data_IF_619689419298
#
_entry.id   IF_619689419298
#
_cell.length_a   1.000
_cell.length_b   1.000
_cell.length_c   1.000
_cell.angle_alpha   90.00
_cell.angle_beta   90.00
_cell.angle_gamma   90.00
#
_symmetry.space_group_name_H-M   'P 1'
#
loop_
_entity.id
_entity.type
_entity.pdbx_description
1 polymer ?
#
# COMPACT_ATOMS: atom_id res chain seq x y z
N UNK A 1 3.38 8.65 29.98
CA UNK A 1 3.91 7.32 29.63
C UNK A 1 4.47 7.18 27.90
N UNK A 2 5.38 7.19 27.78
CA UNK A 2 5.96 7.54 26.03
C UNK A 2 5.29 5.79 25.42
N UNK A 3 4.50 6.18 24.79
CA UNK A 3 3.99 5.30 24.06
C UNK A 3 5.31 5.33 22.56
N UNK A 4 6.25 4.02 22.90
CA UNK A 4 7.27 3.91 21.84
C UNK A 4 6.36 2.84 20.43
N UNK A 5 6.01 3.23 19.53
CA UNK A 5 5.70 2.83 18.85
C UNK A 5 7.26 2.46 18.05
N UNK A 6 7.31 0.92 18.41
CA UNK A 6 8.82 0.32 17.48
C UNK A 6 8.07 0.06 16.15
N UNK A 7 8.25 1.21 14.93
CA UNK A 7 7.82 0.94 13.79
C UNK A 7 9.24 1.05 13.15
N UNK A 8 10.51 0.71 13.47
CA UNK A 8 11.49 -0.07 12.96
C UNK A 8 12.31 -0.42 14.34
N UNK A 9 13.19 -1.59 14.26
CA UNK A 9 13.74 -2.11 14.76
C UNK A 9 15.71 -2.04 13.91
N UNK A 10 16.25 -1.94 14.66
CA UNK A 10 17.69 -1.92 14.54
C UNK A 10 18.67 -3.74 14.91
N UNK A 11 19.23 -4.33 14.27
CA UNK A 11 19.51 -5.45 14.60
C UNK A 11 21.05 -5.47 14.15
N UNK A 12 22.17 -5.61 14.95
CA UNK A 12 23.55 -5.74 14.76
C UNK A 12 24.22 -7.31 14.24
N UNK A 13 24.46 -7.26 13.63
CA UNK A 13 25.26 -8.32 12.93
C UNK A 13 26.60 -8.88 12.95
N UNK A 14 27.42 -9.91 12.73
CA UNK A 14 28.63 -9.37 12.14
C UNK A 14 29.02 -8.96 10.96
N UNK A 15 28.09 -8.81 10.03
CA UNK A 15 27.97 -8.52 8.75
C UNK A 15 27.40 -7.16 8.50
N UNK A 16 27.17 -6.51 9.32
CA UNK A 16 26.12 -5.11 9.07
C UNK A 16 25.46 -5.54 10.18
N UNK A 17 24.56 -4.33 9.91
CA UNK A 17 23.38 -3.72 10.70
C UNK A 17 21.89 -4.27 9.45
N UNK A 18 20.90 -4.79 10.51
CA UNK A 18 19.54 -4.90 9.26
C UNK A 18 18.75 -4.04 10.30
N UNK A 19 18.33 -3.29 9.53
CA UNK A 19 17.10 -1.95 9.82
C UNK A 19 16.16 -2.46 9.20
N UNK A 20 14.84 -2.85 10.26
CA UNK A 20 13.29 -2.76 9.96
C UNK A 20 12.97 -2.04 10.10
N UNK A 21 11.85 -1.72 8.67
CA UNK A 21 10.92 -0.59 8.60
C UNK A 21 9.53 -1.33 8.52
N UNK A 22 8.14 -1.08 9.51
CA UNK A 22 6.90 -1.73 9.21
C UNK A 22 6.11 -0.66 8.80
N UNK A 23 5.73 -1.05 7.50
CA UNK A 23 4.80 0.35 6.89
C UNK A 23 3.54 -0.61 6.74
N UNK A 24 2.59 -0.21 8.03
CA UNK A 24 1.47 -0.92 8.07
C UNK A 24 0.25 0.31 7.69
N UNK A 25 0.14 1.30 8.32
CA UNK A 25 -0.98 2.37 8.42
C UNK A 25 -0.44 3.53 7.06
N UNK A 26 -1.46 4.04 7.17
CA UNK A 26 -1.39 5.38 5.90
C UNK A 26 -0.27 5.93 5.72
N UNK A 27 0.35 6.14 4.40
CA UNK A 27 1.41 6.96 4.35
C UNK A 27 1.03 8.52 4.38
N UNK A 28 2.15 8.72 5.40
CA UNK A 28 1.50 10.34 5.64
C UNK A 28 2.79 11.29 6.56
N UNK A 29 2.57 12.40 5.57
CA UNK A 29 3.34 13.66 6.05
C UNK A 29 3.34 13.83 7.82
N UNK A 30 4.58 14.43 8.35
CA UNK A 30 4.62 14.48 9.42
C UNK A 30 3.49 15.57 9.68
N UNK A 31 2.77 15.86 10.79
CA UNK A 31 1.39 16.71 10.61
C UNK A 31 1.49 17.35 12.06
N UNK A 32 0.17 17.98 12.22
CA UNK A 32 0.47 18.35 14.17
C UNK A 32 -1.33 17.93 14.27
N UNK A 33 -1.28 17.77 15.47
CA UNK A 33 -2.86 17.20 16.27
C UNK A 33 -3.17 18.21 17.58
N UNK A 34 -4.42 18.46 17.48
CA UNK A 34 -4.74 19.38 18.54
C UNK A 34 -5.39 18.42 19.77
N UNK A 35 -4.21 18.57 20.80
CA UNK A 35 -4.56 17.96 22.29
C UNK A 35 -5.58 18.67 22.97
N UNK A 36 -6.56 17.88 23.25
CA UNK A 36 -7.67 18.65 23.82
C UNK A 36 -7.74 18.26 25.36
N UNK A 37 -6.49 17.78 25.73
CA UNK A 37 -6.12 17.74 27.31
C UNK A 37 -5.43 19.31 27.63
N UNK A 38 -3.93 19.73 26.74
CA UNK A 38 -3.72 20.72 26.90
C UNK A 38 -3.95 21.89 26.28
N UNK A 39 -5.51 21.86 25.22
CA UNK A 39 -5.95 22.81 24.30
C UNK A 39 -5.02 23.61 23.38
N UNK A 40 -3.79 22.98 22.93
CA UNK A 40 -2.44 23.15 22.06
C UNK A 40 -2.63 22.32 20.79
N UNK A 41 -2.29 22.93 20.06
CA UNK A 41 -1.37 22.09 18.58
C UNK A 41 -0.03 21.72 19.08
N UNK A 42 -0.05 20.07 18.90
CA UNK A 42 1.06 19.35 19.21
C UNK A 42 2.17 18.37 17.94
N UNK A 43 2.90 18.60 18.16
CA UNK A 43 3.78 17.64 16.75
C UNK A 43 3.00 16.34 16.46
N UNK A 44 2.81 15.62 15.39
CA UNK A 44 2.29 14.71 15.30
C UNK A 44 2.97 14.14 14.40
N UNK A 45 4.66 13.39 14.60
CA UNK A 45 5.36 13.15 13.63
C UNK A 45 4.74 11.59 13.07
N UNK A 46 4.63 11.42 12.15
CA UNK A 46 4.71 10.18 11.27
C UNK A 46 6.27 9.07 10.77
N UNK A 47 5.86 7.95 11.14
CA UNK A 47 6.81 6.92 10.72
C UNK A 47 6.92 6.50 9.49
N UNK A 48 5.69 6.68 9.04
CA UNK A 48 5.56 6.89 7.22
C UNK A 48 5.89 7.79 6.68
N UNK A 49 6.13 8.49 7.04
CA UNK A 49 6.77 10.14 6.20
C UNK A 49 8.60 10.30 5.66
N UNK A 50 8.73 10.73 4.68
CA UNK A 50 10.24 10.70 4.22
C UNK A 50 10.88 11.49 5.14
N UNK A 51 10.54 12.10 6.18
CA UNK A 51 11.78 12.12 6.96
C UNK A 51 12.09 11.50 7.96
N UNK A 52 10.99 10.33 8.45
CA UNK A 52 11.43 9.23 8.94
C UNK A 52 12.68 8.66 8.75
N UNK A 53 12.06 8.39 7.35
CA UNK A 53 12.91 7.48 6.71
C UNK A 53 14.58 7.81 6.48
N UNK A 54 14.01 9.08 5.96
CA UNK A 54 15.84 9.73 6.18
C UNK A 54 16.66 10.05 7.03
N UNK A 55 16.32 10.20 8.33
CA UNK A 55 16.53 10.08 9.72
C UNK A 55 17.27 8.56 10.04
N UNK A 56 16.69 7.42 9.54
CA UNK A 56 16.60 6.19 9.97
C UNK A 56 17.70 5.38 8.84
N UNK A 57 17.75 5.81 7.68
CA UNK A 57 18.77 6.12 6.48
C UNK A 57 19.47 6.31 6.46
N UNK A 58 20.26 7.17 7.65
CA UNK A 58 21.51 8.09 7.63
C UNK A 58 22.47 7.15 8.08
N UNK A 59 23.49 7.22 7.55
CA UNK A 59 24.98 6.49 8.16
C UNK A 59 25.11 5.27 7.42
N UNK A 60 23.62 4.19 6.90
CA UNK A 60 23.77 3.23 6.45
C UNK A 60 24.86 2.79 5.43
N UNK A 61 25.58 1.75 5.01
CA UNK A 61 26.70 1.53 4.54
C UNK A 61 26.11 0.29 3.29
N UNK A 62 26.83 -0.03 2.82
CA UNK A 62 26.85 -1.27 1.20
C UNK A 62 26.59 -2.97 2.61
N UNK A 63 27.52 -2.45 3.58
CA UNK A 63 27.79 -3.83 4.33
C UNK A 63 26.09 -4.08 5.00
N UNK A 64 25.50 -3.00 5.19
CA UNK A 64 24.08 -3.24 5.85
C UNK A 64 22.59 -3.46 4.97
N UNK A 65 21.48 -3.49 5.64
CA UNK A 65 20.20 -4.29 4.83
C UNK A 65 19.45 -3.55 5.90
N UNK A 66 18.37 -2.87 4.95
CA UNK A 66 16.87 -2.17 4.81
C UNK A 66 15.95 -3.49 4.86
N UNK A 67 15.52 -3.72 5.44
CA UNK A 67 14.18 -4.41 5.44
C UNK A 67 12.80 -3.67 5.46
N UNK A 68 11.48 -3.94 4.61
CA UNK A 68 10.15 -3.32 4.44
C UNK A 68 9.42 -4.20 4.77
N UNK A 69 8.79 -3.79 5.93
CA UNK A 69 7.72 -4.86 5.94
C UNK A 69 6.19 -4.23 6.03
N UNK A 70 5.37 -4.69 4.81
CA UNK A 70 4.03 -3.53 4.29
C UNK A 70 2.83 -4.54 4.04
N UNK A 71 2.18 -3.89 4.48
CA UNK A 71 0.60 -3.89 5.25
C UNK A 71 0.23 -2.59 4.88
N UNK A 72 0.08 -2.14 3.56
CA UNK A 72 -0.66 -0.51 3.95
C UNK A 72 -1.47 -0.32 2.74
N UNK A 73 -2.72 0.09 2.67
CA UNK A 73 -3.67 0.90 1.69
C UNK A 73 -2.95 1.98 0.94
N UNK A 74 -1.97 2.57 1.28
CA UNK A 74 -1.05 3.88 0.54
C UNK A 74 -1.53 4.42 1.98
N UNK A 75 -1.58 5.95 0.79
CA UNK A 75 -1.72 7.45 1.32
C UNK A 75 -1.11 8.34 0.54
N UNK A 76 -0.17 8.86 0.64
CA UNK A 76 0.40 10.27 0.44
C UNK A 76 1.84 10.07 -0.95
N UNK A 77 1.20 10.25 -2.14
CA UNK A 77 1.94 9.98 -3.29
C UNK A 77 3.26 10.48 -2.98
N UNK A 78 3.54 11.74 -2.71
CA UNK A 78 4.62 13.04 -2.51
C UNK A 78 5.75 12.35 -1.45
N UNK A 79 4.74 11.65 -0.56
CA UNK A 79 5.91 10.78 0.83
C UNK A 79 6.63 9.81 0.38
N UNK A 80 5.65 8.66 -0.51
CA UNK A 80 6.18 7.54 -1.21
C UNK A 80 7.16 7.91 -2.31
N UNK A 81 6.53 8.62 -2.78
CA UNK A 81 8.05 8.73 -3.99
C UNK A 81 9.25 9.75 -3.07
N UNK A 82 9.38 9.93 -2.69
CA UNK A 82 9.97 10.48 -1.44
C UNK A 82 11.10 9.47 -0.68
N UNK A 83 9.99 8.69 -0.13
CA UNK A 83 11.02 7.42 0.68
C UNK A 83 11.25 6.75 -0.98
N UNK A 84 10.44 6.05 -1.71
CA UNK A 84 11.01 5.64 -3.03
C UNK A 84 12.85 6.27 -3.17
N UNK A 85 12.72 7.14 -3.16
CA UNK A 85 14.34 8.11 -3.70
C UNK A 85 15.02 8.39 -2.77
N UNK A 86 14.73 7.85 -0.98
CA UNK A 86 15.77 7.89 -0.30
C UNK A 86 16.35 6.43 -0.06
N UNK A 87 15.24 5.43 -0.35
CA UNK A 87 15.85 3.89 0.03
C UNK A 87 16.56 3.73 -1.17
N UNK A 88 16.65 4.37 -2.76
CA UNK A 88 17.42 3.83 -3.66
C UNK A 88 18.67 4.59 -3.80
N UNK A 89 18.92 5.53 -2.90
CA UNK A 89 20.20 6.16 -2.84
C UNK A 89 20.98 5.60 -1.72
N UNK A 90 20.39 5.08 -0.36
CA UNK A 90 20.93 4.17 0.37
C UNK A 90 22.06 2.98 -0.28
N UNK A 91 22.99 2.91 0.26
CA UNK A 91 24.12 2.27 0.05
C UNK A 91 23.09 0.71 0.23
N UNK A 92 22.26 0.49 1.38
CA UNK A 92 22.69 -0.63 1.71
C UNK A 92 21.86 -1.51 0.94
N UNK A 93 21.41 -2.94 1.00
CA UNK A 93 21.00 -3.54 0.37
C UNK A 93 19.36 -3.68 0.93
N UNK A 94 18.32 -3.20 -0.26
CA UNK A 94 16.90 -3.04 0.35
C UNK A 94 15.97 -4.20 0.30
N UNK A 95 15.52 -5.25 0.88
CA UNK A 95 14.09 -6.12 0.55
C UNK A 95 13.08 -5.51 1.09
N UNK A 96 11.89 -6.22 0.68
CA UNK A 96 10.83 -5.78 0.93
C UNK A 96 9.99 -6.67 0.93
N UNK A 97 8.96 -7.14 1.62
CA UNK A 97 8.67 -8.28 2.16
C UNK A 97 7.14 -7.78 2.22
N UNK A 98 5.67 -7.85 1.40
CA UNK A 98 4.51 -8.34 1.53
C UNK A 98 3.79 -9.11 2.37
N UNK A 99 3.72 -8.46 3.54
CA UNK A 99 2.63 -8.93 4.07
C UNK A 99 0.89 -9.19 4.91
N UNK A 100 0.45 -8.39 3.57
CA UNK A 100 -1.15 -8.51 3.29
C UNK A 100 -0.97 -7.80 2.11
N UNK A 101 -1.18 -5.98 1.96
CA UNK A 101 -1.51 -5.39 0.80
C UNK A 101 0.11 -4.33 0.91
N UNK A 102 0.29 -4.31 -1.13
CA UNK A 102 0.83 -3.24 -1.10
C UNK A 102 0.19 -2.67 -1.71
N UNK A 103 -0.95 -1.19 -1.36
CA UNK A 103 -1.87 -0.80 -2.07
C UNK A 103 -1.38 0.46 -2.37
N UNK A 104 -1.90 1.47 -3.47
CA UNK A 104 -1.45 2.80 -3.91
C UNK A 104 0.22 3.41 -3.73
N UNK A 105 -0.02 4.07 -3.08
CA UNK A 105 1.35 4.52 -2.85
C UNK A 105 2.51 3.60 -2.11
N UNK A 106 1.85 2.51 -0.98
CA UNK A 106 2.62 1.87 -0.34
C UNK A 106 3.82 0.50 -1.34
N UNK A 107 2.25 0.57 -3.03
CA UNK A 107 3.30 -0.26 -3.90
C UNK A 107 4.34 0.27 -4.90
N UNK A 108 4.72 2.09 -4.36
CA UNK A 108 5.74 2.33 -5.16
C UNK A 108 6.67 2.50 -3.90
N UNK A 109 6.63 2.15 -2.46
CA UNK A 109 7.19 1.92 -2.01
C UNK A 109 8.52 0.87 -2.22
N UNK A 110 7.55 -0.14 -1.99
CA UNK A 110 8.37 -1.82 -2.78
C UNK A 110 8.70 -1.84 -3.67
N UNK A 111 8.68 -0.84 -4.91
CA UNK A 111 9.16 -0.78 -6.33
C UNK A 111 10.84 -0.39 -5.47
N UNK A 112 11.12 0.13 -4.91
CA UNK A 112 12.30 0.63 -4.13
C UNK A 112 13.40 -0.37 -3.59
N UNK A 113 12.86 -1.59 -3.40
CA UNK A 113 13.71 -2.68 -3.26
C UNK A 113 14.25 -3.20 -3.91
N UNK A 114 15.46 -4.02 -3.90
CA UNK A 114 15.99 -4.77 -4.70
C UNK A 114 16.07 -5.91 -4.82
N UNK A 115 14.92 -6.10 -3.77
CA UNK A 115 14.56 -8.07 -3.58
C UNK A 115 13.13 -7.68 -3.41
N UNK A 116 11.99 -8.02 -3.85
CA UNK A 116 10.50 -8.09 -3.25
C UNK A 116 9.72 -9.40 -3.21
N UNK A 117 9.77 -9.67 -1.81
CA UNK A 117 9.15 -11.06 -1.40
C UNK A 117 7.56 -11.00 -1.28
N UNK A 118 6.96 -12.09 -1.69
CA UNK A 118 5.60 -11.94 -1.79
C UNK A 118 4.60 -13.30 -1.87
N UNK A 119 4.08 -13.28 -0.21
CA UNK A 119 3.41 -14.71 -0.26
C UNK A 119 2.43 -14.32 -0.85
N UNK A 120 2.01 -15.77 -1.35
CA UNK A 120 0.92 -16.13 -2.30
C UNK A 120 -0.73 -15.21 -1.76
N UNK A 121 -0.62 -15.59 -0.48
CA UNK A 121 -1.43 -14.74 0.47
C UNK A 121 -1.66 -13.28 0.42
N UNK A 122 -1.13 -12.68 -0.21
CA UNK A 122 -1.06 -11.00 -0.74
C UNK A 122 -1.21 -10.70 -1.95
N UNK A 123 -1.64 -8.80 -1.51
CA UNK A 123 -1.83 -8.52 -2.97
C UNK A 123 -0.96 -7.21 -2.88
N UNK A 124 -1.35 -6.43 -4.36
CA UNK A 124 -0.63 -5.64 -4.46
C UNK A 124 -1.88 -4.40 -5.41
N UNK A 125 -1.68 -3.56 -5.11
CA UNK A 125 -3.19 -2.72 -6.16
C UNK A 125 -2.40 -1.58 -6.00
N UNK A 126 -2.84 -0.85 -7.82
CA UNK A 126 -2.34 -0.17 -8.30
C UNK A 126 -2.99 1.05 -9.35
N UNK A 127 -2.93 2.14 -9.22
CA UNK A 127 -4.09 3.00 -9.60
C UNK A 127 -3.08 4.35 -9.89
N UNK A 128 -3.59 5.38 -10.42
CA UNK A 128 -2.97 6.48 -10.62
C UNK A 128 -3.40 7.18 -9.72
N UNK A 129 -2.54 8.50 -9.20
CA UNK A 129 -2.89 9.11 -7.98
C UNK A 129 -3.76 9.92 -8.22
N UNK A 130 -4.93 10.74 -7.11
CA UNK A 130 -5.72 11.45 -7.51
C UNK A 130 -5.97 12.04 -6.34
N UNK A 131 -6.24 13.39 -5.84
CA UNK A 131 -6.89 14.44 -5.03
C UNK A 131 -8.15 14.91 -5.66
N UNK A 132 -8.76 15.48 -4.03
CA UNK A 132 -9.98 16.20 -4.32
C UNK A 132 -9.60 18.01 -4.39
N UNK A 133 -10.14 18.38 -5.69
CA UNK A 133 -10.18 19.63 -6.04
C UNK A 133 -11.00 20.08 -6.02
N UNK A 134 -11.41 21.59 -6.47
CA UNK A 134 -12.69 22.43 -6.80
C UNK A 134 -12.13 24.32 -7.20
N UNK A 135 -12.71 24.44 -8.60
CA UNK A 135 -12.46 25.60 -9.13
C UNK A 135 -13.21 25.96 -10.32
N UNK A 136 -12.78 26.68 -11.04
CA UNK A 136 -13.35 26.82 -12.49
C UNK A 136 -12.98 26.02 -13.55
N UNK A 137 -13.36 26.17 -14.97
CA UNK A 137 -13.12 24.64 -15.83
C UNK A 137 -11.26 24.94 -16.12
N UNK A 138 -10.89 26.48 -16.11
CA UNK A 138 -8.83 26.25 -16.33
C UNK A 138 -8.63 25.86 -15.20
N UNK A 139 -8.93 26.09 -14.13
CA UNK A 139 -8.09 25.56 -12.83
C UNK A 139 -7.81 23.96 -12.83
N UNK A 140 -9.37 23.58 -13.02
CA UNK A 140 -9.97 22.05 -13.32
C UNK A 140 -8.96 21.79 -14.23
N UNK A 141 -8.41 21.93 -15.16
CA UNK A 141 -7.76 21.53 -16.41
C UNK A 141 -6.61 21.52 -15.58
N UNK A 142 -5.96 22.35 -15.26
CA UNK A 142 -4.55 22.61 -14.70
C UNK A 142 -4.63 21.60 -13.72
N UNK A 143 -5.25 21.31 -12.56
CA UNK A 143 -5.09 20.30 -11.79
C UNK A 143 -5.01 18.58 -12.12
N UNK A 144 -5.86 18.71 -13.39
CA UNK A 144 -5.87 17.44 -14.17
C UNK A 144 -4.15 17.11 -14.88
N UNK A 145 -3.53 18.19 -15.32
CA UNK A 145 -2.61 18.72 -15.74
C UNK A 145 -1.61 18.12 -15.05
N UNK A 146 -1.77 18.66 -13.70
CA UNK A 146 -0.74 18.28 -12.77
C UNK A 146 -0.83 16.99 -12.08
N UNK A 147 -1.77 16.36 -11.98
CA UNK A 147 -2.32 15.04 -11.68
C UNK A 147 -0.81 14.04 -12.78
N UNK A 148 -1.34 14.55 -14.02
CA UNK A 148 -0.74 13.63 -15.07
C UNK A 148 0.73 13.53 -14.70
N UNK A 149 1.47 14.63 -14.50
CA UNK A 149 3.11 14.83 -14.39
C UNK A 149 3.14 13.96 -13.19
N UNK A 150 2.49 13.90 -12.04
CA UNK A 150 2.72 12.94 -10.65
C UNK A 150 2.28 11.64 -11.07
N UNK A 151 1.05 11.53 -12.35
CA UNK A 151 1.10 10.01 -12.60
C UNK A 151 2.69 9.69 -12.96
N UNK A 152 3.21 10.06 -14.04
CA UNK A 152 4.51 10.05 -14.80
C UNK A 152 5.62 9.78 -13.99
N UNK A 153 5.45 10.46 -12.85
CA UNK A 153 6.77 9.94 -11.73
C UNK A 153 6.50 8.60 -10.99
N UNK A 154 5.34 8.34 -11.07
CA UNK A 154 4.64 7.17 -10.56
C UNK A 154 5.28 6.01 -11.28
N UNK A 155 4.72 6.15 -12.45
CA UNK A 155 4.61 5.30 -13.47
C UNK A 155 6.24 5.24 -13.56
N UNK A 156 7.43 5.94 -13.49
CA UNK A 156 8.59 5.43 -13.84
C UNK A 156 9.33 4.66 -12.41
N UNK A 157 8.89 4.61 -11.47
CA UNK A 157 9.24 3.83 -10.30
C UNK A 157 8.77 2.29 -10.64
N UNK A 158 7.72 2.21 -11.45
CA UNK A 158 7.17 0.36 -11.60
C UNK A 158 7.84 0.45 -13.33
N UNK A 159 8.06 1.14 -13.71
CA UNK A 159 9.30 0.63 -15.04
C UNK A 159 10.29 0.72 -14.87
N UNK A 160 11.33 0.93 -14.02
CA UNK A 160 12.37 0.60 -13.26
C UNK A 160 12.29 -0.46 -12.59
N UNK A 161 11.51 -1.00 -12.01
CA UNK A 161 11.23 -2.03 -11.37
C UNK A 161 10.83 -3.56 -12.68
N UNK A 162 10.07 -3.22 -13.24
CA UNK A 162 9.26 -4.29 -13.99
C UNK A 162 10.29 -4.59 -15.32
N UNK A 163 10.85 -3.84 -15.54
CA UNK A 163 11.95 -3.48 -16.91
C UNK A 163 10.78 -3.96 -18.32
N UNK A 164 11.78 -4.96 -19.26
CA UNK A 164 11.22 -5.61 -20.32
C UNK A 164 9.72 -6.30 -19.77
N UNK A 165 9.33 -6.65 -18.88
CA UNK A 165 8.69 -7.84 -18.40
C UNK A 165 7.12 -7.25 -18.17
N UNK A 166 7.09 -6.00 -18.16
CA UNK A 166 5.63 -4.63 -18.07
C UNK A 166 5.77 -3.72 -19.11
N UNK A 167 5.43 -3.49 -20.27
CA UNK A 167 5.63 -2.60 -20.94
C UNK A 167 4.75 -1.70 -20.05
N UNK A 168 4.99 0.15 -20.47
CA UNK A 168 4.47 0.96 -19.90
C UNK A 168 3.09 0.94 -20.53
N UNK A 169 2.78 0.85 -21.94
CA UNK A 169 1.52 0.80 -22.43
C UNK A 169 0.49 0.42 -21.60
N UNK A 170 0.84 -1.37 -20.73
CA UNK A 170 -0.18 -1.84 -20.10
C UNK A 170 0.06 -1.58 -18.89
N UNK A 171 0.91 -1.03 -18.45
CA UNK A 171 0.78 -0.53 -16.83
C UNK A 171 0.05 0.81 -16.85
N UNK A 172 -0.35 1.64 -17.75
CA UNK A 172 -0.56 2.70 -17.95
C UNK A 172 -2.23 2.36 -18.04
N UNK A 173 -2.60 1.01 -18.57
CA UNK A 173 -3.49 0.91 -19.02
C UNK A 173 -4.50 0.10 -17.50
N UNK A 174 -3.45 -0.77 -16.67
CA UNK A 174 -3.64 -1.38 -15.46
C UNK A 174 -3.68 -0.28 -14.60
N UNK A 175 -3.18 1.23 -14.03
CA UNK A 175 -3.36 2.04 -13.38
C UNK A 175 -4.42 3.20 -13.16
N UNK A 176 -4.97 2.99 -14.88
CA UNK A 176 -6.31 3.57 -15.28
C UNK A 176 -7.43 2.56 -14.63
N UNK A 177 -7.32 1.32 -14.68
CA UNK A 177 -8.25 0.41 -14.16
C UNK A 177 -8.29 0.08 -12.48
N UNK A 178 -7.36 0.99 -12.30
CA UNK A 178 -7.26 0.64 -10.76
C UNK A 178 -7.18 -1.44 -10.54
N UNK A 179 -6.07 -1.74 -10.78
CA UNK A 179 -5.77 -3.40 -10.88
C UNK A 179 -5.53 -3.51 -9.07
N UNK A 180 -5.44 -4.73 -9.38
CA UNK A 180 -5.54 -5.52 -8.34
C UNK A 180 -4.80 -6.76 -8.61
N UNK A 181 -3.32 -6.68 -8.29
CA UNK A 181 -2.05 -8.20 -8.68
C UNK A 181 -1.70 -9.00 -7.38
N UNK A 182 -2.46 -10.24 -7.80
CA UNK A 182 -1.79 -11.24 -6.98
C UNK A 182 -0.13 -11.54 -7.18
N UNK A 183 0.37 -12.14 -5.68
CA UNK A 183 1.72 -12.46 -5.92
C UNK A 183 1.71 -13.04 -7.28
N UNK A 184 1.18 -13.94 -8.12
CA UNK A 184 1.45 -14.58 -9.30
C UNK A 184 1.94 -13.70 -10.48
N UNK A 185 0.91 -12.34 -10.50
CA UNK A 185 0.77 -11.84 -11.83
C UNK A 185 2.06 -10.68 -11.26
N UNK A 186 2.47 -9.92 -9.85
CA UNK A 186 3.50 -9.48 -9.47
C UNK A 186 4.83 -9.62 -10.02
N UNK A 187 4.81 -11.60 -9.77
CA UNK A 187 5.98 -11.91 -10.56
C UNK A 187 5.96 -11.77 -12.13
N UNK A 188 4.50 -12.03 -12.43
CA UNK A 188 4.92 -12.23 -13.98
C UNK A 188 5.44 -10.66 -14.58
N UNK A 189 4.76 -9.57 -13.76
CA UNK A 189 5.25 -8.35 -14.41
C UNK A 189 6.35 -7.84 -13.77
N UNK A 190 7.44 -8.72 -13.34
CA UNK A 190 8.51 -8.10 -12.34
C UNK A 190 8.37 -6.88 -11.52
N UNK A 191 6.74 -6.76 -10.76
CA UNK A 191 6.94 -6.01 -9.55
C UNK A 191 7.21 -6.72 -8.70
N UNK A 192 7.14 -8.28 -8.33
CA UNK A 192 7.96 -8.97 -7.03
C UNK A 192 8.81 -10.10 -8.19
N UNK A 193 9.80 -10.62 -7.08
CA UNK A 193 10.92 -12.04 -7.44
C UNK A 193 10.50 -12.95 -6.91
N UNK A 194 10.21 -13.14 -6.17
CA UNK A 194 10.12 -14.60 -5.36
C UNK A 194 8.81 -14.59 -4.34
N UNK A 195 8.37 -15.52 -4.63
CA UNK A 195 7.00 -16.03 -2.85
C UNK A 195 7.81 -16.13 -1.98
N UNK A 196 7.26 -15.71 -0.69
CA UNK A 196 7.84 -15.88 0.84
C UNK A 196 7.00 -17.08 1.47
N UNK A 197 6.99 -18.28 0.88
CA UNK A 197 6.06 -19.23 1.37
C UNK A 197 7.10 -20.16 1.76
N UNK A 198 8.77 -19.36 2.01
CA UNK A 198 9.30 -20.46 3.06
C UNK A 198 9.14 -20.76 4.27
N UNK A 199 9.29 -21.95 4.89
CA UNK A 199 9.01 -22.13 6.38
C UNK A 199 10.24 -21.38 6.96
N UNK A 200 11.41 -20.66 6.88
CA UNK A 200 12.11 -19.92 7.52
C UNK A 200 11.88 -18.29 7.05
N UNK A 201 11.25 -17.35 6.08
CA UNK A 201 10.86 -16.49 5.83
C UNK A 201 9.74 -16.32 6.77
N UNK A 202 8.43 -17.32 7.14
CA UNK A 202 6.93 -17.46 7.58
C UNK A 202 8.08 -17.23 9.12
N UNK A 203 9.09 -17.92 9.43
CA UNK A 203 9.09 -17.94 10.95
C UNK A 203 9.96 -16.58 11.34
N UNK A 204 10.72 -16.59 10.05
CA UNK A 204 10.90 -15.03 10.88
C UNK A 204 9.97 -13.54 10.70
N UNK A 205 8.97 -13.70 9.88
CA UNK A 205 8.07 -12.89 9.56
C UNK A 205 6.93 -12.90 11.21
N UNK A 206 6.75 -14.07 11.32
CA UNK A 206 5.69 -14.25 12.74
C UNK A 206 6.93 -14.13 13.67
N UNK A 207 8.19 -13.79 14.03
CA UNK A 207 9.11 -13.36 15.06
C UNK A 207 8.95 -12.15 15.15
N UNK A 208 9.37 -11.27 13.94
CA UNK A 208 9.33 -9.95 13.97
C UNK A 208 7.64 -8.91 14.06
N UNK A 209 6.78 -9.90 14.02
CA UNK A 209 5.11 -9.71 14.51
C UNK A 209 4.62 -9.97 16.33
N UNK A 210 5.46 -10.87 16.54
CA UNK A 210 5.72 -11.15 18.02
C UNK A 210 6.08 -9.84 18.73
N UNK A 211 7.32 -9.76 18.25
CA UNK A 211 8.20 -9.39 18.81
C UNK A 211 7.49 -7.42 18.91
N UNK A 212 7.15 -7.06 17.86
CA UNK A 212 6.18 -5.61 17.27
C UNK A 212 4.89 -5.61 18.24
N UNK A 213 4.17 -6.60 18.20
CA UNK A 213 2.63 -6.75 19.19
C UNK A 213 3.50 -6.46 20.48
N UNK A 214 4.63 -7.50 20.61
CA UNK A 214 5.09 -7.11 22.32
C UNK A 214 5.33 -5.71 22.60
N UNK A 215 6.12 -5.51 21.91
CA UNK A 215 6.33 -3.94 22.01
C UNK A 215 5.24 -2.78 21.96
N UNK A 216 4.29 -2.81 21.27
CA UNK A 216 3.44 -1.94 20.76
C UNK A 216 1.96 -1.98 21.89
N UNK A 217 2.09 -3.41 22.86
CA UNK A 217 1.39 -3.09 23.98
C UNK A 217 0.09 -2.33 24.30
N UNK A 218 -0.72 -2.76 22.59
CA UNK A 218 -2.11 -2.07 22.49
C UNK A 218 -2.63 -2.00 21.26
N UNK A 219 -3.79 -2.36 21.05
CA UNK A 219 -4.88 -1.54 19.83
C UNK A 219 -4.82 -1.72 18.14
N UNK A 220 -4.81 -2.69 17.54
CA UNK A 220 -5.13 -2.39 16.01
C UNK A 220 -6.88 -1.64 16.06
N UNK A 221 -7.01 -0.38 16.15
CA UNK A 221 -7.54 -0.03 16.04
C UNK A 221 -8.05 0.08 13.98
N UNK A 222 -8.93 -0.76 13.83
CA UNK A 222 -9.54 -1.37 12.74
C UNK A 222 -10.01 0.11 11.75
N UNK A 223 -8.90 0.80 11.48
CA UNK A 223 -9.42 1.87 10.14
C UNK A 223 -9.64 1.30 8.94
N UNK A 224 -11.45 1.26 8.43
CA UNK A 224 -11.89 0.86 7.53
C UNK A 224 -12.16 -0.56 7.55
N UNK A 225 -13.19 -1.13 7.62
CA UNK A 225 -13.57 -2.52 6.87
C UNK A 225 -12.91 -2.52 5.75
N UNK A 226 -12.11 -3.43 5.32
CA UNK A 226 -11.73 -3.82 3.99
C UNK A 226 -13.46 -4.51 3.39
N UNK A 227 -13.61 -3.68 1.96
CA UNK A 227 -15.06 -4.02 1.44
C UNK A 227 -15.47 -5.52 1.92
N UNK A 228 -16.22 -6.23 2.05
CA UNK A 228 -16.50 -7.44 2.54
C UNK A 228 -16.01 -8.63 2.00
N UNK A 229 -15.98 -8.90 -0.15
CA UNK A 229 -15.54 -9.46 -0.43
C UNK A 229 -13.69 -9.62 -0.35
N UNK A 230 -13.19 -8.81 -0.10
CA UNK A 230 -11.96 -9.04 -0.17
C UNK A 230 -11.49 -9.68 1.20
N UNK A 231 -12.11 -8.96 2.30
CA UNK A 231 -12.12 -9.91 3.73
C UNK A 231 -12.47 -11.28 3.42
N UNK A 232 -13.01 -11.57 2.39
CA UNK A 232 -13.77 -13.44 2.15
C UNK A 232 -12.70 -13.92 1.21
N UNK A 233 -11.70 -12.88 0.39
CA UNK A 233 -10.84 -13.62 -0.46
C UNK A 233 -9.82 -13.69 -0.12
N UNK A 234 -9.08 -13.07 1.48
CA UNK A 234 -8.10 -13.30 1.72
C UNK A 234 -8.33 -14.44 2.93
N UNK A 235 -9.73 -14.80 3.91
CA UNK A 235 -9.98 -15.95 4.26
C UNK A 235 -9.52 -17.06 3.87
N UNK A 236 -10.45 -16.93 2.56
CA UNK A 236 -10.37 -17.98 1.32
C UNK A 236 -9.02 -18.85 1.53
N UNK A 237 -8.46 -17.91 0.92
CA UNK A 237 -6.84 -17.61 0.29
C UNK A 237 -6.11 -18.30 1.47
N UNK A 238 -6.25 -17.74 3.04
CA UNK A 238 -5.76 -18.38 4.01
C UNK A 238 -5.87 -19.69 4.33
N UNK A 239 -7.06 -20.29 4.53
CA UNK A 239 -8.10 -21.69 4.40
C UNK A 239 -7.07 -22.59 3.90
N UNK A 240 -7.21 -22.10 2.50
CA UNK A 240 -6.37 -23.34 1.44
C UNK A 240 -4.75 -23.42 1.51
N UNK A 241 -4.28 -22.64 2.22
CA UNK A 241 -2.80 -22.77 2.50
C UNK A 241 -2.36 -23.88 3.99
N UNK A 242 -3.70 -23.95 4.54
CA UNK A 242 -3.67 -24.74 6.05
C UNK A 242 -3.85 -26.25 5.28
N UNK A 243 -4.48 -26.03 4.78
CA UNK A 243 -5.15 -27.59 4.06
C UNK A 243 -4.41 -27.89 2.81
N UNK A 244 -3.17 -27.48 2.60
CA UNK A 244 -2.92 -27.95 1.64
C UNK A 244 -1.42 -29.24 1.61
N UNK A 245 -1.56 -29.79 2.68
CA UNK A 245 -1.22 -31.10 3.20
C UNK A 245 -1.38 -32.34 2.23
N UNK A 246 -2.40 -31.98 1.91
CA UNK A 246 -3.11 -32.84 0.99
C UNK A 246 -3.87 -32.65 -0.73
N UNK A 247 -2.74 -33.29 -1.47
CA UNK A 247 -2.79 -33.19 -3.12
C UNK A 247 -4.30 -33.97 -3.19
N UNK A 248 -5.44 -32.77 -3.83
CA UNK A 248 -5.99 -32.88 -4.89
C UNK A 248 -6.56 -31.91 -5.49
N UNK A 249 -6.51 -31.87 -6.57
CA UNK A 249 -6.71 -30.78 -7.33
C UNK A 249 -8.32 -30.55 -7.30
N UNK A 250 -8.90 -28.93 -7.01
CA UNK A 250 -9.98 -28.31 -6.62
C UNK A 250 -10.63 -28.20 -8.31
N UNK A 251 -11.87 -28.84 -8.94
CA UNK A 251 -12.49 -28.49 -9.94
C UNK A 251 -13.13 -27.00 -9.73
N UNK A 252 -13.17 -26.10 -10.61
CA UNK A 252 -13.12 -24.54 -10.64
C UNK A 252 -14.61 -24.81 -9.96
N UNK A 253 -15.33 -24.16 -9.11
CA UNK A 253 -17.07 -23.51 -8.68
C UNK A 253 -17.45 -23.01 -10.46
N UNK A 254 -18.90 -23.98 -10.80
CA UNK A 254 -19.77 -23.02 -11.81
C UNK A 254 -19.80 -21.52 -11.80
N UNK A 255 -19.98 -21.15 -12.61
CA UNK A 255 -19.68 -19.70 -13.11
C UNK A 255 -21.34 -18.99 -12.19
N UNK A 256 -21.39 -18.07 -11.49
CA UNK A 256 -22.77 -17.84 -10.98
C UNK A 256 -23.38 -17.17 -12.52
N UNK A 257 -24.69 -18.07 -12.62
CA UNK A 257 -25.75 -17.67 -13.36
C UNK A 257 -25.89 -16.49 -13.44
N UNK A 258 -25.82 -15.98 -14.68
CA UNK A 258 -25.94 -14.35 -14.87
C UNK A 258 -27.41 -14.09 -14.47
N UNK A 259 -27.69 -12.84 -13.03
CA UNK A 259 -28.68 -12.61 -12.34
C UNK A 259 -29.26 -11.49 -13.36
N UNK A 260 -30.43 -12.49 -13.99
CA UNK A 260 -31.41 -11.23 -14.75
C UNK A 260 -31.41 -9.59 -14.39
N UNK A 261 -30.98 -8.92 -14.54
CA UNK A 261 -30.94 -7.18 -14.84
C UNK A 261 -32.73 -6.67 -14.01
N UNK A 262 -33.34 -6.50 -13.12
CA UNK A 262 -34.44 -6.47 -13.08
C UNK A 262 -34.45 -4.65 -14.10
N UNK A 263 -35.48 -4.75 -14.77
CA UNK A 263 -35.86 -3.45 -15.46
C UNK A 263 -35.35 -2.22 -15.07
N UNK A 264 -35.00 -0.74 -15.33
CA UNK A 264 -35.08 -0.12 -14.42
C UNK A 264 -35.86 0.51 -13.62
N UNK A 265 -35.99 0.81 -12.45
CA UNK A 265 -36.84 1.01 -11.83
C UNK A 265 -36.66 2.54 -11.49
N UNK A 266 -37.28 3.59 -12.18
CA UNK A 266 -37.21 5.16 -11.73
C UNK A 266 -36.41 5.83 -10.60
N UNK A 267 -35.22 6.47 -10.53
CA UNK A 267 -34.80 6.55 -9.84
C UNK A 267 -35.00 8.33 -9.07
N UNK A 268 -35.81 8.04 -7.61
CA UNK A 268 -36.45 9.30 -7.29
C UNK A 268 -35.47 10.31 -7.68
N UNK A 269 -35.81 11.78 -8.38
CA UNK A 269 -35.09 13.08 -8.63
C UNK A 269 -34.77 13.19 -7.14
N UNK A 270 -33.21 13.27 -6.82
CA UNK A 270 -32.48 13.97 -5.67
C UNK A 270 -33.37 15.42 -5.37
N UNK A 271 -33.79 15.55 -4.05
CA UNK A 271 -33.96 16.77 -3.57
C UNK A 271 -33.67 17.85 -3.74
N UNK A 272 -32.43 18.51 -4.32
CA UNK A 272 -31.48 19.52 -5.25
C UNK A 272 -32.90 19.50 -6.38
N UNK A 273 -33.07 18.91 -7.18
CA UNK A 273 -33.60 19.72 -8.51
C UNK A 273 -35.12 19.79 -8.24
N UNK A 274 -35.45 19.55 -6.90
CA UNK A 274 -36.93 20.02 -6.25
C UNK A 274 -36.81 21.36 -5.77
N UNK A 275 -35.74 22.19 -5.09
CA UNK A 275 -35.25 22.95 -4.94
C UNK A 275 -35.16 23.72 -5.70
N UNK A 276 -34.28 24.00 -7.30
CA UNK A 276 -34.19 24.79 -8.01
C UNK A 276 -35.10 24.93 -8.40
N UNK A 277 -36.34 24.26 -8.86
CA UNK A 277 -37.30 24.09 -9.53
C UNK A 277 -37.95 25.08 -8.84
N UNK A 278 -38.78 25.35 -7.31
CA UNK A 278 -39.06 26.25 -6.54
C UNK A 278 -38.53 27.56 -6.28
N UNK A 279 -37.14 28.01 -6.92
CA UNK A 279 -36.44 29.29 -7.21
C UNK A 279 -36.52 29.98 -8.32
N UNK A 280 -37.24 29.49 -9.03
CA UNK A 280 -37.53 30.11 -10.57
C UNK A 280 -38.79 30.45 -10.82
N UNK A 281 -39.85 30.48 -9.57
CA UNK A 281 -41.17 30.72 -10.04
C UNK A 281 -41.83 31.65 -9.01
N UNK A 282 -40.80 32.65 -8.54
CA UNK A 282 -40.90 33.72 -7.97
C UNK A 282 -40.31 35.20 -8.59
#
# INVERSE_FOLDING_TARGET
MLKMNVTHKVEMLETGKVVEFMIRDEIRPDGVKFDWSSWKEVDDPSDTSQRYFNENLAGLTAADTVRLYINSWGGDVKEALGIYSALRRCPAKVEAYIDGYAASAASIIAMAADRVVMPRNTCMMIHNAAWATYGNPTELRKSADDLEIINTAAISSYTARAGDKLPESELRQMLDAETWLSADDCIKYGLADEYGDTDADTAQMAQTYAAAASAAGETVRAYGKPPEYLAAACLAAAAQSVAGGLQTTPTPPPAPKAAQTPAPTETPRSSIYTLLENMTKE
#
